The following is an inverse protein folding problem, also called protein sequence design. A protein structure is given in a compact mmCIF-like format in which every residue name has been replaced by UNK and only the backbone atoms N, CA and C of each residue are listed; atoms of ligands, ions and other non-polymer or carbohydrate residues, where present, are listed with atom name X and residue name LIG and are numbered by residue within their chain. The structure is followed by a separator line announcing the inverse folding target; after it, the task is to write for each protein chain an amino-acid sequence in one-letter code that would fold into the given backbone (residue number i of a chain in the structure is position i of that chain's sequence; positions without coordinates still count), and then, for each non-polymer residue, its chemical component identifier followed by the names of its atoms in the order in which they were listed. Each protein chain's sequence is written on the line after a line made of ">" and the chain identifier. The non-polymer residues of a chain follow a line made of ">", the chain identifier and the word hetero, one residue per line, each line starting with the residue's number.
data_IF_389420273404
#
_entry.id   IF_389420273404
#
_cell.length_a   1.000
_cell.length_b   1.000
_cell.length_c   1.000
_cell.angle_alpha   90.00
_cell.angle_beta   90.00
_cell.angle_gamma   90.00
#
_symmetry.space_group_name_H-M   'P 1'
#
loop_
_entity.id
_entity.type
_entity.pdbx_description
1 polymer ?
#
# COMPACT_ATOMS: atom_id res chain seq x y z
N UNK A 1 -18.22 -2.70 -38.79
CA UNK A 1 -16.89 -2.43 -38.07
C UNK A 1 -16.42 -1.65 -37.91
N UNK A 2 -16.08 -2.04 -36.18
CA UNK A 2 -15.60 -2.20 -35.21
C UNK A 2 -15.46 -1.49 -33.92
N UNK A 3 -16.34 -2.24 -32.90
CA UNK A 3 -16.32 -1.60 -31.67
C UNK A 3 -14.91 -2.05 -31.03
N UNK A 4 -14.53 -0.63 -30.55
CA UNK A 4 -12.87 -0.39 -29.72
C UNK A 4 -13.82 -0.56 -28.54
N UNK A 5 -12.91 -2.27 -28.32
CA UNK A 5 -13.18 -3.13 -26.84
C UNK A 5 -11.67 -2.10 -25.69
N UNK A 6 -12.22 -0.89 -25.17
CA UNK A 6 -11.90 0.23 -24.10
C UNK A 6 -11.56 -1.35 -23.24
N UNK A 7 -10.61 -1.84 -23.01
CA UNK A 7 -10.51 -3.60 -22.07
C UNK A 7 -10.33 -2.39 -20.62
N UNK A 8 -10.58 -2.26 -19.64
CA UNK A 8 -10.85 -1.44 -18.01
C UNK A 8 -10.34 -2.43 -18.03
N UNK A 9 -8.92 -2.90 -17.77
CA UNK A 9 -7.94 -4.22 -16.80
C UNK A 9 -7.33 -3.15 -15.88
N UNK A 10 -8.69 -3.34 -14.60
CA UNK A 10 -8.63 -2.75 -13.23
C UNK A 10 -7.98 -3.89 -12.39
N UNK A 11 -6.65 -4.06 -12.62
CA UNK A 11 -5.50 -4.75 -12.26
C UNK A 11 -5.37 -4.19 -10.89
N UNK A 12 -5.34 -4.51 -9.62
CA UNK A 12 -5.27 -3.99 -8.32
C UNK A 12 -3.91 -3.45 -8.46
N UNK A 13 -3.38 -1.96 -8.41
CA UNK A 13 -1.93 -1.29 -8.67
C UNK A 13 -0.90 -1.85 -7.16
N UNK A 14 0.78 -1.87 -7.89
CA UNK A 14 1.31 -2.05 -6.67
C UNK A 14 1.34 -1.64 -5.46
N UNK A 15 0.31 -0.81 -5.41
CA UNK A 15 0.45 -0.55 -3.36
C UNK A 15 -0.57 -0.94 -3.12
N UNK A 16 -1.69 -1.81 -3.30
CA UNK A 16 -2.22 -2.38 -2.66
C UNK A 16 -2.09 -4.55 -2.59
N UNK A 17 -1.34 -4.14 -3.63
CA UNK A 17 -0.55 -5.76 -3.54
C UNK A 17 0.62 -5.20 -1.89
N UNK A 18 1.29 -3.92 -2.01
CA UNK A 18 2.12 -3.89 -0.72
C UNK A 18 1.44 -3.78 0.57
N UNK A 19 0.11 -3.34 0.51
CA UNK A 19 -0.83 -2.79 1.61
C UNK A 19 -0.76 -4.62 2.21
N UNK A 20 -1.16 -4.98 1.28
CA UNK A 20 -1.76 -7.13 1.36
C UNK A 20 -0.49 -7.53 2.12
N UNK A 21 0.34 -6.99 1.51
CA UNK A 21 2.01 -8.01 2.18
C UNK A 21 2.06 -7.04 3.77
N UNK A 22 2.04 -6.05 4.19
CA UNK A 22 2.04 -5.22 5.04
C UNK A 22 1.27 -6.37 6.46
N UNK A 23 -0.32 -6.28 5.58
CA UNK A 23 -1.27 -6.81 6.64
C UNK A 23 -0.83 -7.79 7.05
N UNK A 24 -0.50 -8.85 6.03
CA UNK A 24 0.07 -10.39 6.33
C UNK A 24 1.57 -10.25 6.88
N UNK A 25 2.37 -9.37 6.84
CA UNK A 25 3.68 -9.68 8.04
C UNK A 25 3.03 -8.79 9.14
N UNK A 26 2.29 -8.08 9.38
CA UNK A 26 1.78 -7.70 10.91
C UNK A 26 0.86 -8.81 11.67
N UNK A 27 0.55 -9.72 10.70
CA UNK A 27 -0.39 -11.21 11.58
C UNK A 27 0.69 -11.98 11.96
N UNK A 28 1.63 -12.48 10.85
CA UNK A 28 2.73 -13.50 11.28
C UNK A 28 3.73 -12.89 12.83
N UNK A 29 3.98 -11.26 12.38
CA UNK A 29 4.37 -10.91 13.54
C UNK A 29 3.99 -11.13 15.09
N UNK A 30 2.18 -11.13 15.18
CA UNK A 30 1.17 -11.54 15.78
C UNK A 30 1.82 -12.40 16.43
N UNK A 31 1.19 -13.48 15.55
CA UNK A 31 1.39 -15.00 15.52
C UNK A 31 2.60 -15.82 16.56
N UNK A 32 3.40 -14.98 15.70
CA UNK A 32 5.12 -15.26 16.46
C UNK A 32 5.04 -14.77 18.29
N UNK A 33 4.49 -13.56 18.42
CA UNK A 33 4.87 -13.37 19.52
C UNK A 33 3.88 -14.27 20.91
N UNK A 34 2.82 -14.17 20.22
CA UNK A 34 1.83 -15.40 20.71
C UNK A 34 2.21 -16.44 20.95
N UNK A 35 2.74 -17.10 20.19
CA UNK A 35 3.70 -18.72 20.18
C UNK A 35 4.54 -18.34 21.13
N UNK A 36 5.64 -17.38 21.29
CA UNK A 36 6.92 -17.37 22.03
C UNK A 36 6.50 -16.87 23.25
N UNK A 37 5.35 -16.26 23.44
CA UNK A 37 5.03 -15.29 24.80
C UNK A 37 4.15 -17.47 25.71
N UNK A 38 3.42 -18.17 24.94
CA UNK A 38 3.11 -19.65 25.27
C UNK A 38 3.71 -20.39 25.32
N UNK A 39 5.35 -20.15 24.26
CA UNK A 39 6.29 -21.19 24.81
C UNK A 39 6.55 -21.29 26.23
N UNK A 40 6.96 -19.88 26.44
CA UNK A 40 8.10 -19.57 27.51
C UNK A 40 6.82 -19.82 28.80
N UNK A 41 5.67 -19.29 28.84
CA UNK A 41 5.13 -19.81 29.89
C UNK A 41 4.66 -21.13 29.92
N UNK A 42 4.74 -22.21 29.30
CA UNK A 42 4.77 -23.29 29.46
C UNK A 42 5.40 -24.48 29.58
N UNK A 43 6.80 -23.81 29.34
CA UNK A 43 8.16 -24.27 29.41
C UNK A 43 8.32 -24.27 31.02
N UNK A 44 7.97 -22.96 31.40
CA UNK A 44 8.05 -21.92 32.95
C UNK A 44 7.09 -23.21 33.62
N UNK A 45 6.23 -23.54 33.56
CA UNK A 45 5.00 -24.07 34.05
C UNK A 45 5.25 -25.75 34.15
N UNK A 46 6.26 -26.11 33.54
CA UNK A 46 6.45 -27.70 33.54
C UNK A 46 7.87 -27.49 33.74
N UNK A 47 8.75 -26.61 34.17
CA UNK A 47 10.28 -26.42 34.58
C UNK A 47 9.73 -26.49 36.58
N UNK A 48 8.59 -25.59 36.26
CA UNK A 48 7.90 -25.63 37.90
C UNK A 48 7.67 -27.29 38.68
N UNK A 49 6.71 -27.92 37.63
CA UNK A 49 6.50 -29.09 37.68
C UNK A 49 7.47 -30.10 37.65
N UNK A 50 9.02 -29.70 37.59
CA UNK A 50 9.73 -30.49 37.43
C UNK A 50 10.97 -30.50 38.65
N UNK A 51 10.34 -29.06 39.55
CA UNK A 51 11.36 -28.54 40.37
C UNK A 51 10.61 -29.57 41.35
N UNK A 52 9.41 -29.86 41.81
CA UNK A 52 8.29 -30.35 42.38
C UNK A 52 8.96 -31.59 43.47
N UNK A 53 9.83 -32.29 44.26
CA UNK A 53 10.19 -33.24 44.66
C UNK A 53 9.46 -33.60 45.37
N UNK A 54 9.11 -34.86 45.28
CA UNK A 54 8.18 -35.90 45.86
C UNK A 54 9.13 -36.88 45.83
N UNK A 55 9.67 -37.45 47.08
CA UNK A 55 10.35 -39.15 47.39
C UNK A 55 9.36 -40.19 46.62
N UNK A 56 9.91 -41.11 45.81
CA UNK A 56 11.74 -41.67 45.64
C UNK A 56 11.24 -41.93 43.94
N UNK A 57 12.58 -42.68 43.47
CA UNK A 57 14.08 -42.64 43.98
C UNK A 57 14.52 -41.67 42.89
N UNK A 58 15.45 -41.12 43.11
CA UNK A 58 16.28 -40.18 42.57
C UNK A 58 17.00 -40.08 41.04
N UNK A 59 16.07 -39.69 40.30
CA UNK A 59 16.00 -39.41 39.11
C UNK A 59 17.12 -37.83 38.35
N UNK A 60 18.30 -37.63 39.15
CA UNK A 60 18.79 -36.65 39.49
C UNK A 60 19.03 -35.82 38.14
N UNK A 61 19.65 -36.75 37.32
CA UNK A 61 20.46 -36.24 36.09
C UNK A 61 18.92 -36.29 35.02
N UNK A 62 18.41 -36.96 34.92
CA UNK A 62 17.54 -37.23 33.39
C UNK A 62 16.71 -35.45 34.22
N UNK A 63 15.85 -35.80 35.25
CA UNK A 63 15.34 -34.21 35.81
C UNK A 63 16.13 -32.81 35.88
N UNK A 64 17.19 -32.90 35.99
CA UNK A 64 18.20 -31.71 35.65
C UNK A 64 18.30 -31.60 34.10
N UNK A 65 18.79 -32.42 33.43
CA UNK A 65 18.60 -32.06 31.58
C UNK A 65 17.42 -31.75 31.13
N UNK A 66 16.08 -32.44 31.91
CA UNK A 66 14.86 -31.92 31.07
C UNK A 66 14.86 -30.32 31.38
N UNK A 67 14.80 -29.74 32.81
CA UNK A 67 15.01 -28.68 33.12
C UNK A 67 16.09 -27.57 32.65
N UNK A 68 17.32 -28.08 32.40
CA UNK A 68 18.12 -27.32 31.35
C UNK A 68 17.61 -27.16 30.02
N UNK A 69 17.04 -28.07 29.18
CA UNK A 69 16.59 -27.71 28.28
C UNK A 69 15.18 -26.70 28.24
N UNK A 70 14.53 -26.85 29.05
CA UNK A 70 13.52 -26.21 28.97
C UNK A 70 13.87 -25.14 29.63
N UNK A 71 14.75 -24.56 30.37
CA UNK A 71 15.23 -23.51 30.50
C UNK A 71 15.54 -22.55 29.09
N UNK A 72 16.77 -23.49 28.06
CA UNK A 72 17.00 -23.17 26.78
C UNK A 72 16.11 -22.57 26.32
N UNK A 73 15.27 -23.26 26.18
CA UNK A 73 13.76 -23.10 25.15
C UNK A 73 13.35 -21.84 25.95
N UNK A 74 12.62 -21.52 26.78
CA UNK A 74 12.61 -20.02 27.27
C UNK A 74 13.53 -18.99 26.66
N UNK A 75 14.64 -19.18 27.15
CA UNK A 75 15.57 -18.03 26.53
C UNK A 75 15.61 -17.84 25.10
N UNK A 76 15.59 -18.92 24.53
CA UNK A 76 15.42 -18.67 22.86
C UNK A 76 14.08 -18.45 22.31
N UNK A 77 12.81 -18.85 23.28
CA UNK A 77 11.97 -17.41 23.20
C UNK A 77 12.01 -16.40 23.41
N UNK A 78 12.43 -16.10 24.49
CA UNK A 78 12.77 -14.33 24.57
C UNK A 78 13.38 -13.64 23.83
N UNK A 79 14.18 -14.68 23.27
CA UNK A 79 15.46 -14.00 22.28
C UNK A 79 14.86 -13.52 20.45
N UNK A 80 13.94 -14.55 20.82
CA UNK A 80 13.16 -14.44 19.56
C UNK A 80 11.82 -12.65 19.17
N UNK A 81 11.46 -12.98 20.63
CA UNK A 81 10.73 -11.72 21.14
C UNK A 81 11.58 -10.17 21.34
N UNK A 82 12.90 -10.44 21.42
CA UNK A 82 14.02 -9.38 21.07
C UNK A 82 13.87 -9.03 19.89
N UNK A 83 13.84 -10.09 18.87
CA UNK A 83 14.41 -9.80 17.44
C UNK A 83 12.78 -9.08 16.72
N UNK A 84 11.76 -9.68 17.44
CA UNK A 84 10.76 -9.30 17.29
C UNK A 84 10.41 -8.06 17.45
N UNK A 85 10.59 -7.42 18.55
CA UNK A 85 10.98 -5.98 18.94
C UNK A 85 11.12 -5.32 18.17
N UNK A 86 12.84 -5.77 17.90
CA UNK A 86 13.79 -4.71 16.36
C UNK A 86 12.93 -5.04 15.15
N UNK A 87 12.47 -5.41 14.60
CA UNK A 87 11.63 -5.39 13.37
C UNK A 87 10.35 -4.81 13.32
N UNK A 88 9.98 -4.99 14.66
CA UNK A 88 8.57 -3.86 14.99
C UNK A 88 9.16 -2.29 14.73
N UNK A 89 10.38 -1.94 15.32
CA UNK A 89 11.01 -0.72 15.62
C UNK A 89 11.73 -0.19 14.63
N UNK A 90 12.19 -1.03 13.91
CA UNK A 90 12.00 -1.14 11.89
C UNK A 90 11.27 -0.72 11.43
N UNK A 91 10.62 -1.64 11.17
CA UNK A 91 9.11 -1.33 10.62
C UNK A 91 8.09 0.32 10.63
N UNK A 92 8.34 0.74 12.43
CA UNK A 92 7.56 1.81 12.61
C UNK A 92 8.51 3.08 12.03
N UNK A 93 10.02 3.12 12.08
CA UNK A 93 10.93 4.02 11.11
C UNK A 93 10.66 4.00 9.66
N UNK A 94 10.50 3.10 9.13
CA UNK A 94 10.37 3.09 7.89
C UNK A 94 8.90 2.87 7.52
N UNK A 95 7.53 2.81 8.29
CA UNK A 95 6.28 2.85 8.41
C UNK A 95 5.78 4.49 7.82
N UNK A 96 6.72 5.67 8.16
CA UNK A 96 6.59 6.45 7.36
C UNK A 96 6.27 6.75 5.85
N UNK A 97 7.17 6.05 4.88
CA UNK A 97 6.93 5.68 3.72
C UNK A 97 5.97 5.05 2.85
N UNK A 98 5.56 4.09 4.09
CA UNK A 98 3.82 3.60 3.87
C UNK A 98 2.81 4.81 3.65
N UNK A 99 3.06 5.56 4.36
CA UNK A 99 1.94 6.87 4.62
C UNK A 99 2.12 7.77 3.63
N UNK A 100 3.94 8.16 2.91
CA UNK A 100 4.04 8.98 1.91
C UNK A 100 4.02 8.46 0.81
N UNK A 101 3.98 7.06 0.13
CA UNK A 101 3.10 6.18 -1.11
C UNK A 101 2.25 6.78 -0.95
N UNK A 102 1.07 6.38 -0.28
CA UNK A 102 -0.28 6.64 -0.15
C UNK A 102 -0.36 8.05 -0.65
N UNK A 103 0.30 8.90 0.11
CA UNK A 103 0.15 10.34 -0.29
C UNK A 103 -0.04 11.08 -2.01
N UNK A 104 1.40 10.63 -2.39
CA UNK A 104 1.72 10.71 -3.61
C UNK A 104 0.96 9.74 -4.78
N UNK A 105 0.40 8.62 -4.46
CA UNK A 105 -0.37 7.99 -5.18
C UNK A 105 -1.77 8.95 -5.50
N UNK A 106 -2.35 9.74 -3.80
CA UNK A 106 -3.41 10.37 -3.66
C UNK A 106 -3.02 11.82 -4.89
N UNK A 107 -1.85 12.31 -4.87
CA UNK A 107 -1.30 13.38 -5.15
C UNK A 107 -1.97 12.96 -6.60
N UNK A 108 -0.79 11.99 -7.41
CA UNK A 108 -0.89 11.53 -8.63
C UNK A 108 -1.90 11.49 -9.15
N UNK A 109 -3.13 10.69 -8.27
CA UNK A 109 -4.71 10.59 -9.11
C UNK A 109 -5.18 11.94 -8.81
N UNK A 110 -5.25 13.16 -8.29
CA UNK A 110 -5.83 14.42 -8.37
C UNK A 110 -4.57 15.53 -9.42
N UNK A 111 -3.52 15.05 -9.55
CA UNK A 111 -2.90 15.87 -10.86
C UNK A 111 -3.51 15.17 -12.30
N UNK A 112 -4.13 13.89 -12.27
CA UNK A 112 -4.26 13.63 -13.69
C UNK A 112 -5.76 14.43 -13.96
N UNK A 113 -6.62 14.37 -12.54
CA UNK A 113 -7.84 14.82 -13.00
C UNK A 113 -7.48 16.65 -13.08
N UNK A 114 -6.49 16.89 -12.65
CA UNK A 114 -6.56 18.47 -13.05
C UNK A 114 -6.18 18.55 -14.59
N UNK A 115 -5.48 17.73 -15.24
CA UNK A 115 -4.91 17.71 -16.00
C UNK A 115 -5.86 17.15 -17.08
N UNK A 116 -6.83 16.49 -17.21
CA UNK A 116 -7.98 16.28 -17.62
C UNK A 116 -8.83 17.04 -17.76
N UNK A 117 -9.37 17.84 -16.78
CA UNK A 117 -10.00 19.39 -16.61
C UNK A 117 -9.26 20.41 -17.76
N UNK A 118 -8.35 20.53 -17.18
CA UNK A 118 -7.30 21.53 -17.94
C UNK A 118 -7.43 21.35 -19.63
N UNK A 119 -7.14 19.86 -20.25
CA UNK A 119 -7.63 19.65 -21.53
C UNK A 119 -8.97 19.80 -21.94
N UNK A 120 -10.02 19.40 -21.47
CA UNK A 120 -11.24 19.77 -21.76
C UNK A 120 -11.64 21.31 -22.21
N UNK A 121 -10.51 22.33 -21.37
CA UNK A 121 -10.84 23.50 -20.91
C UNK A 121 -10.67 24.35 -22.34
N UNK A 122 -8.87 23.79 -22.76
CA UNK A 122 -8.30 24.15 -23.82
C UNK A 122 -8.79 23.78 -25.20
N UNK A 123 -9.66 22.61 -25.01
CA UNK A 123 -10.24 22.11 -26.29
C UNK A 123 -11.59 23.08 -26.64
N UNK A 124 -12.81 23.44 -25.20
CA UNK A 124 -13.69 24.17 -25.91
C UNK A 124 -13.27 25.54 -26.29
N UNK A 125 -12.25 26.29 -25.19
CA UNK A 125 -11.11 27.55 -25.76
C UNK A 125 -10.67 27.19 -27.25
N UNK A 126 -10.69 26.78 -27.92
CA UNK A 126 -9.52 26.34 -29.21
C UNK A 126 -11.11 25.95 -29.87
N UNK A 127 -12.30 25.81 -30.04
CA UNK A 127 -13.13 25.16 -30.57
C UNK A 127 -14.14 26.82 -30.38
N UNK A 128 -14.32 27.57 -29.37
CA UNK A 128 -14.62 28.95 -29.62
C UNK A 128 -13.66 29.85 -30.32
N UNK A 129 -12.05 29.86 -30.12
CA UNK A 129 -11.94 30.82 -30.98
C UNK A 129 -11.65 30.01 -32.37
N UNK A 130 -12.05 29.05 -33.21
CA UNK A 130 -12.23 28.23 -34.10
C UNK A 130 -13.20 29.11 -34.61
N UNK A 131 -14.46 29.08 -33.50
CA UNK A 131 -15.82 29.37 -34.26
C UNK A 131 -16.08 31.07 -34.41
N UNK A 132 -15.61 31.72 -33.80
CA UNK A 132 -14.93 33.07 -33.69
C UNK A 132 -13.95 33.83 -34.80
N UNK A 133 -13.05 33.13 -35.42
CA UNK A 133 -12.55 33.27 -36.71
C UNK A 133 -13.06 32.76 -37.55
N UNK A 134 -13.61 31.91 -38.06
CA UNK A 134 -14.81 31.41 -38.73
C UNK A 134 -15.86 32.65 -39.23
N UNK A 135 -16.54 33.09 -37.83
CA UNK A 135 -17.74 34.21 -38.17
C UNK A 135 -17.06 35.31 -38.24
N UNK A 136 -15.50 36.05 -38.17
CA UNK A 136 -15.24 37.03 -38.64
C UNK A 136 -14.66 36.95 -40.02
N UNK A 137 -14.11 35.52 -40.44
CA UNK A 137 -13.95 35.67 -41.88
C UNK A 137 -15.27 35.68 -42.80
N UNK A 138 -16.15 35.31 -42.09
CA UNK A 138 -17.47 35.16 -43.34
C UNK A 138 -18.04 36.44 -42.89
N UNK A 139 -17.80 37.45 -42.33
CA UNK A 139 -18.03 38.66 -42.26
C UNK A 139 -17.14 39.78 -43.21
N UNK A 140 -16.14 39.00 -42.73
CA UNK A 140 -14.74 40.10 -44.22
C UNK A 140 -15.30 39.96 -45.48
N UNK A 141 -15.88 38.23 -45.99
CA UNK A 141 -16.00 37.81 -47.40
C UNK A 141 -17.21 38.32 -47.92
N UNK A 142 -17.95 38.84 -46.69
CA UNK A 142 -19.60 39.29 -46.78
C UNK A 142 -19.61 40.61 -47.09
N UNK A 143 -18.82 41.66 -46.62
CA UNK A 143 -18.40 42.96 -47.20
C UNK A 143 -17.81 43.09 -47.96
N UNK A 144 -16.95 42.92 -48.45
CA UNK A 144 -16.18 42.88 -49.56
C UNK A 144 -16.93 42.26 -51.18
N UNK A 145 -17.76 41.38 -50.94
CA UNK A 145 -18.77 41.02 -51.88
C UNK A 145 -19.69 41.98 -52.58
N UNK A 146 -20.00 42.75 -51.15
CA UNK A 146 -21.12 44.04 -50.68
C UNK A 146 -20.75 45.10 -51.43
N UNK A 147 -18.92 45.49 -51.68
CA UNK A 147 -18.23 46.44 -52.30
C UNK A 147 -17.75 46.26 -53.48
N UNK A 148 -18.00 45.01 -54.15
CA UNK A 148 -17.79 44.98 -55.46
C UNK A 148 -19.25 45.53 -56.52
N UNK A 149 -18.80 46.46 -57.16
CA UNK A 149 -19.81 47.24 -57.82
C UNK A 149 -20.73 46.32 -58.80
N UNK A 150 -21.90 46.48 -58.52
CA UNK A 150 -22.79 45.85 -59.47
C UNK A 150 -22.72 46.82 -60.90
N UNK A 151 -21.87 46.15 -61.56
CA UNK A 151 -21.90 46.66 -62.91
C UNK A 151 -22.72 45.64 -64.14
N UNK A 152 -23.74 46.44 -64.35
CA UNK A 152 -24.37 46.61 -65.48
C UNK A 152 -25.53 47.94 -65.39
N UNK A 153 -26.03 47.97 -66.52
CA UNK A 153 -25.84 47.61 -68.31
C UNK A 153 -25.07 48.09 -69.28
#
# INVERSE_FOLDING_TARGET
>A
MNKAAGGGGGGGGPTAAAAAAAAQKQKTLLQRADTDVTNIVDNFNQLVNLARVNDPPVRNSQEAFQMEIRAARMVQAAESLRNLVSELKQTAIFSGFGSLNENVDRRIAEFNRLEEGSERLLERVGEQAAASLKELEAHYYSSVLRTSPSEGP
#
